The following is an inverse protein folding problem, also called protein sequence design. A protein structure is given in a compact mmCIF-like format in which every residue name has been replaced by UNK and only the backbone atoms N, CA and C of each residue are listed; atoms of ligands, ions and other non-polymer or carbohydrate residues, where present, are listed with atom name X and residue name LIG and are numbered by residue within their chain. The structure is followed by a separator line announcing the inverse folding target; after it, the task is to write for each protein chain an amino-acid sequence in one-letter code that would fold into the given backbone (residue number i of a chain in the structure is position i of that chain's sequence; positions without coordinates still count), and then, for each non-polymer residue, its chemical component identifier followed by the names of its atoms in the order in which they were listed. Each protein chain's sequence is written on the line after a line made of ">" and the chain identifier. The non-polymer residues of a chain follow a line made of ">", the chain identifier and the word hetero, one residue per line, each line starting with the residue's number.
data_IF_549515857121
#
_entry.id   IF_549515857121
#
_cell.length_a   1.000
_cell.length_b   1.000
_cell.length_c   1.000
_cell.angle_alpha   90.00
_cell.angle_beta   90.00
_cell.angle_gamma   90.00
#
_symmetry.space_group_name_H-M   'P 1'
#
loop_
_entity.id
_entity.type
_entity.pdbx_description
1 polymer ?
#
# COMPACT_ATOMS: atom_id res chain seq x y z
N UNK A 1 23.65 12.82 -10.37
CA UNK A 1 24.05 11.49 -10.49
C UNK A 1 22.96 10.35 -9.37
N UNK A 2 22.00 9.99 -10.60
CA UNK A 2 20.81 8.88 -9.79
C UNK A 2 21.21 7.32 -9.22
N UNK A 3 20.65 6.51 -8.85
CA UNK A 3 20.38 5.37 -8.54
C UNK A 3 20.16 4.53 -9.83
N UNK A 4 20.62 3.51 -9.98
CA UNK A 4 20.18 2.47 -11.42
C UNK A 4 19.27 1.08 -10.91
N UNK A 5 19.15 1.01 -9.97
CA UNK A 5 18.22 -0.12 -9.36
C UNK A 5 17.35 0.69 -8.35
N UNK A 6 15.94 -0.16 -8.57
CA UNK A 6 15.01 -0.13 -7.80
C UNK A 6 15.35 -0.44 -6.28
N UNK A 7 15.04 -0.18 -4.92
CA UNK A 7 15.22 -0.49 -3.80
C UNK A 7 13.92 -0.90 -3.12
N UNK A 8 13.57 -1.31 -2.07
CA UNK A 8 12.61 -1.61 -1.29
C UNK A 8 11.61 -0.15 -0.59
N UNK A 9 12.57 0.44 -0.61
CA UNK A 9 11.73 1.92 -0.32
C UNK A 9 10.71 2.46 -1.33
N UNK A 10 11.39 2.42 -2.85
CA UNK A 10 11.19 3.04 -3.89
C UNK A 10 9.50 2.19 -4.02
N UNK A 11 9.20 1.18 -4.09
CA UNK A 11 8.34 0.11 -4.18
C UNK A 11 7.28 0.75 -3.25
N UNK A 12 7.66 0.59 -2.07
CA UNK A 12 6.61 1.12 -0.51
C UNK A 12 6.04 2.69 -1.12
N UNK A 13 7.11 3.25 -1.19
CA UNK A 13 6.34 4.98 -1.32
C UNK A 13 5.26 4.91 -2.70
N UNK A 14 5.57 3.73 -3.55
CA UNK A 14 4.60 3.93 -4.67
C UNK A 14 3.32 2.60 -4.27
N UNK A 15 3.15 2.28 -3.45
CA UNK A 15 2.33 1.32 -3.13
C UNK A 15 0.93 1.84 -2.81
N UNK A 16 0.80 2.84 -2.61
CA UNK A 16 -0.32 3.68 -1.54
C UNK A 16 -0.86 4.22 -2.86
N UNK A 17 -0.37 5.04 -3.97
CA UNK A 17 -0.87 5.77 -5.37
C UNK A 17 -1.28 4.65 -6.63
N UNK A 18 -0.83 3.56 -6.35
CA UNK A 18 -1.12 2.98 -7.50
C UNK A 18 -1.47 1.61 -7.19
N UNK A 19 -1.95 1.37 -5.45
CA UNK A 19 -3.53 0.67 -5.51
C UNK A 19 -4.82 1.18 -4.82
N UNK A 20 -4.52 2.65 -4.56
CA UNK A 20 -5.83 3.46 -4.32
C UNK A 20 -6.48 3.08 -5.08
N UNK A 21 -7.08 3.19 -6.46
CA UNK A 21 -7.94 2.54 -7.49
C UNK A 21 -8.37 1.49 -7.64
N UNK A 22 -7.00 0.53 -7.17
CA UNK A 22 -7.44 -0.89 -7.31
C UNK A 22 -8.08 -1.84 -6.49
N UNK A 23 -8.56 -1.11 -5.63
CA UNK A 23 -8.86 -1.83 -4.23
C UNK A 23 -10.53 -1.52 -4.10
N UNK A 24 -11.63 -2.37 -4.33
CA UNK A 24 -12.88 -2.10 -3.96
C UNK A 24 -12.97 -2.58 -2.29
N UNK A 25 -13.90 -2.03 -1.14
CA UNK A 25 -13.53 -1.59 0.31
C UNK A 25 -14.69 -2.45 0.47
N UNK A 26 -14.72 -3.21 1.05
CA UNK A 26 -15.97 -4.12 2.15
C UNK A 26 -16.55 -2.76 2.40
N UNK A 27 -18.34 -2.90 2.86
CA UNK A 27 -19.51 -2.16 3.67
C UNK A 27 -19.02 -2.11 5.01
N UNK A 28 -18.20 -3.22 5.42
CA UNK A 28 -18.14 -2.95 6.77
C UNK A 28 -16.57 -1.56 6.90
N UNK A 29 -15.49 -1.75 6.08
CA UNK A 29 -14.65 -0.79 6.01
C UNK A 29 -15.42 0.75 5.65
N UNK A 30 -16.05 1.15 4.48
CA UNK A 30 -16.77 2.41 4.24
C UNK A 30 -17.01 2.90 5.58
N UNK A 31 -18.42 1.82 6.34
CA UNK A 31 -18.93 2.14 7.51
C UNK A 31 -17.90 2.76 8.78
N UNK A 32 -16.99 2.14 8.39
CA UNK A 32 -15.64 2.80 9.32
C UNK A 32 -15.10 3.65 8.88
N UNK A 33 -15.15 4.48 7.77
CA UNK A 33 -14.95 5.41 7.26
C UNK A 33 -13.04 5.34 6.97
N UNK A 34 -12.65 4.16 6.18
CA UNK A 34 -11.37 3.45 6.05
C UNK A 34 -11.68 3.74 4.83
N UNK A 35 -10.49 4.22 4.27
CA UNK A 35 -9.92 4.59 2.90
C UNK A 35 -8.77 3.31 2.35
N UNK A 36 -8.85 3.49 0.71
CA UNK A 36 -7.92 1.98 0.02
C UNK A 36 -6.63 2.58 0.86
N UNK A 37 -5.77 3.65 1.05
CA UNK A 37 -4.24 4.51 1.99
C UNK A 37 -4.10 3.72 2.89
N UNK A 38 -5.14 3.62 3.87
CA UNK A 38 -5.18 3.32 5.18
C UNK A 38 -5.09 1.26 5.78
N UNK A 39 -5.98 0.76 4.42
CA UNK A 39 -5.87 -1.13 4.29
C UNK A 39 -4.57 -1.39 3.30
N UNK A 40 -4.02 -0.10 2.57
CA UNK A 40 -2.43 -1.09 1.68
C UNK A 40 -1.53 -0.33 3.20
N UNK A 41 -1.51 0.90 3.98
CA UNK A 41 -0.61 1.09 5.12
C UNK A 41 -0.85 -0.32 5.92
N UNK A 42 -2.07 -0.68 6.62
CA UNK A 42 -1.77 -1.70 7.27
C UNK A 42 -1.54 -3.11 6.60
N UNK A 43 -1.83 -3.40 5.73
CA UNK A 43 -1.15 -4.67 4.65
C UNK A 43 0.57 -4.49 4.57
N UNK A 44 0.88 -3.65 4.28
CA UNK A 44 2.33 -3.33 4.40
C UNK A 44 3.23 -3.76 5.84
N UNK A 45 2.11 -2.82 6.96
CA UNK A 45 2.96 -3.80 8.63
C UNK A 45 2.70 -4.94 8.45
N UNK A 46 1.29 -5.90 7.93
CA UNK A 46 0.94 -6.85 8.65
C UNK A 46 1.78 -8.34 7.43
N UNK A 47 2.10 -7.84 6.17
CA UNK A 47 3.06 -9.07 5.28
C UNK A 47 4.75 -8.59 5.68
N UNK A 48 5.81 -9.40 6.01
CA UNK A 48 6.81 -9.45 6.18
C UNK A 48 7.14 -9.42 4.71
N UNK A 49 8.53 -8.69 4.51
CA UNK A 49 9.60 -9.22 3.48
C UNK A 49 9.49 -10.82 3.23
N UNK A 50 10.15 -11.30 2.08
CA UNK A 50 10.47 -12.52 1.65
C UNK A 50 11.79 -12.72 2.49
N UNK A 51 12.29 -14.02 2.98
CA UNK A 51 13.33 -14.08 3.64
C UNK A 51 14.63 -14.62 2.70
#
# INVERSE_FOLDING_TARGET
>A
HGRFAATREDVQALAAPVMRHRLLLSFAAEAEQKNADDVVAALLRAVPYPA
#
